data_IF_132383021925
#
_entry.id   IF_132383021925
#
_cell.length_a   1.000
_cell.length_b   1.000
_cell.length_c   1.000
_cell.angle_alpha   90.00
_cell.angle_beta   90.00
_cell.angle_gamma   90.00
#
_symmetry.space_group_name_H-M   'P 1'
#
loop_
_entity.id
_entity.type
_entity.pdbx_description
1 polymer ?
#
# COMPACT_ATOMS: atom_id res chain seq x y z
N UNK A 1 27.55 9.18 -2.73
CA UNK A 1 26.60 9.53 -3.54
C UNK A 1 26.92 10.49 -4.32
N UNK A 2 26.52 11.12 -5.73
CA UNK A 2 26.40 12.47 -5.96
C UNK A 2 26.35 13.85 -5.46
N UNK A 3 26.99 14.45 -4.84
CA UNK A 3 27.73 15.90 -4.48
C UNK A 3 25.50 15.94 -4.69
N UNK A 4 25.00 15.94 -5.77
CA UNK A 4 23.92 16.81 -5.73
C UNK A 4 22.54 15.94 -4.80
N UNK A 5 22.60 14.63 -4.86
CA UNK A 5 21.61 13.68 -4.51
C UNK A 5 21.91 14.06 -2.69
N UNK A 6 23.18 14.29 -2.09
CA UNK A 6 23.54 15.06 -1.06
C UNK A 6 22.66 16.30 -0.65
N UNK A 7 23.13 17.19 -1.32
CA UNK A 7 21.75 18.60 -1.61
C UNK A 7 20.55 19.03 -1.62
N UNK A 8 19.91 17.80 -2.10
CA UNK A 8 18.50 18.01 -2.41
C UNK A 8 18.05 16.75 -1.21
N UNK A 9 18.64 16.23 -0.32
CA UNK A 9 18.09 15.52 0.93
C UNK A 9 18.18 16.27 1.92
N UNK A 10 19.63 17.66 2.07
CA UNK A 10 19.42 18.59 3.09
C UNK A 10 18.13 19.60 3.01
N UNK A 11 17.84 19.85 1.66
CA UNK A 11 17.22 21.30 1.47
C UNK A 11 15.77 20.45 1.58
N UNK A 12 15.57 19.13 1.20
CA UNK A 12 14.02 18.94 1.17
C UNK A 12 13.77 18.92 2.96
N UNK A 13 14.48 18.08 3.71
CA UNK A 13 14.49 18.13 4.84
C UNK A 13 14.62 19.49 5.62
N UNK A 14 15.76 20.34 5.00
CA UNK A 14 15.01 21.81 5.49
C UNK A 14 14.21 22.58 5.60
N UNK A 15 13.57 22.32 4.66
CA UNK A 15 11.77 22.89 3.64
C UNK A 15 10.55 21.82 4.39
N UNK A 16 11.02 20.77 4.81
CA UNK A 16 10.05 20.46 5.19
C UNK A 16 10.46 18.74 6.51
N UNK A 17 10.77 19.27 7.30
CA UNK A 17 11.44 18.37 8.84
C UNK A 17 10.51 17.39 9.03
N UNK A 18 9.40 17.07 8.80
CA UNK A 18 8.04 16.51 9.32
C UNK A 18 7.96 15.50 7.85
N UNK A 19 8.99 15.14 6.81
CA UNK A 19 8.72 14.38 5.72
C UNK A 19 9.19 13.00 6.62
N UNK A 20 8.63 12.62 5.88
CA UNK A 20 8.60 10.63 6.44
C UNK A 20 10.36 10.15 5.39
N UNK A 21 10.99 9.59 5.96
CA UNK A 21 12.12 8.67 5.40
C UNK A 21 11.64 8.22 4.16
N UNK A 22 10.80 7.50 3.85
CA UNK A 22 10.43 7.01 2.14
C UNK A 22 10.24 7.97 1.37
N UNK A 23 9.56 9.21 1.56
CA UNK A 23 8.73 9.94 0.70
C UNK A 23 10.00 10.67 0.77
N UNK A 24 10.94 11.39 1.59
CA UNK A 24 12.57 11.83 1.07
C UNK A 24 13.14 11.17 0.16
N UNK A 25 13.46 9.73 0.19
CA UNK A 25 14.16 9.20 -0.76
C UNK A 25 13.59 9.11 -2.16
N UNK A 26 12.09 9.33 -2.10
CA UNK A 26 10.98 9.31 -3.23
C UNK A 26 11.24 10.09 -3.79
N UNK A 27 11.35 11.60 -3.56
CA UNK A 27 11.70 12.94 -4.01
C UNK A 27 12.96 13.12 -4.30
N UNK A 28 14.40 12.64 -3.71
CA UNK A 28 15.20 13.10 -3.62
C UNK A 28 15.86 11.75 -5.50
N UNK A 29 15.29 10.63 -5.33
CA UNK A 29 14.83 10.04 -6.53
C UNK A 29 14.71 10.38 -7.91
N UNK A 30 13.42 11.35 -7.67
CA UNK A 30 12.55 11.98 -8.52
C UNK A 30 13.39 13.00 -9.20
N UNK A 31 13.75 13.66 -8.24
CA UNK A 31 14.10 15.37 -8.77
C UNK A 31 15.87 15.18 -9.25
N UNK A 32 16.86 14.06 -9.15
CA UNK A 32 17.79 13.65 -9.41
C UNK A 32 17.74 13.01 -10.69
N UNK A 33 16.99 11.82 -10.94
CA UNK A 33 16.20 11.58 -12.77
C UNK A 33 15.48 12.15 -13.30
N UNK A 34 15.05 13.52 -12.68
CA UNK A 34 14.48 14.62 -13.97
C UNK A 34 15.69 15.22 -14.09
N UNK A 35 16.35 15.70 -13.22
CA UNK A 35 18.19 16.49 -13.73
C UNK A 35 18.45 15.07 -14.87
N UNK A 36 18.83 14.70 -14.17
CA UNK A 36 19.74 13.70 -15.33
C UNK A 36 19.19 13.46 -17.38
N UNK A 37 17.94 13.48 -16.60
CA UNK A 37 17.00 13.14 -17.85
C UNK A 37 16.74 14.26 -18.86
N UNK A 38 17.04 15.38 -18.10
CA UNK A 38 17.17 17.19 -19.11
C UNK A 38 18.91 17.16 -19.34
N UNK A 39 19.66 16.25 -19.00
CA UNK A 39 21.10 16.19 -19.50
C UNK A 39 21.68 17.73 -18.70
N UNK A 40 21.02 18.53 -17.73
CA UNK A 40 22.05 19.15 -17.05
C UNK A 40 23.20 18.76 -16.94
N UNK A 41 23.81 19.99 -17.07
CA UNK A 41 25.76 19.88 -16.92
C UNK A 41 25.46 21.00 -15.24
N UNK A 42 24.67 22.11 -15.22
CA UNK A 42 24.15 22.49 -13.56
C UNK A 42 23.69 21.64 -12.61
N UNK A 43 25.05 21.45 -11.78
CA UNK A 43 24.40 20.55 -10.76
C UNK A 43 24.03 21.12 -9.70
N UNK A 44 23.60 22.51 -9.67
CA UNK A 44 22.93 23.82 -8.64
C UNK A 44 21.51 23.50 -8.27
N UNK A 45 21.08 23.29 -7.42
CA UNK A 45 19.82 23.80 -6.70
C UNK A 45 18.29 24.35 -6.92
N UNK A 46 19.55 26.01 -7.78
CA UNK A 46 18.88 26.85 -8.08
C UNK A 46 18.39 26.34 -9.49
N UNK A 47 18.78 25.51 -10.43
CA UNK A 47 18.71 25.03 -12.08
C UNK A 47 17.67 24.18 -11.79
N UNK A 48 16.44 24.06 -10.66
CA UNK A 48 15.27 23.69 -10.56
C UNK A 48 14.01 25.11 -10.56
N UNK A 49 14.83 25.55 -9.96
CA UNK A 49 13.77 27.10 -9.74
C UNK A 49 13.95 27.86 -10.91
N UNK A 50 15.39 27.88 -11.98
CA UNK A 50 15.26 28.57 -12.85
C UNK A 50 14.74 28.12 -14.72
N UNK A 51 14.78 26.55 -14.31
CA UNK A 51 14.56 25.68 -15.31
C UNK A 51 12.34 25.63 -15.22
N UNK A 52 11.63 26.17 -14.39
CA UNK A 52 10.26 26.01 -14.13
C UNK A 52 9.56 25.48 -15.63
N UNK A 53 9.52 26.04 -16.75
CA UNK A 53 9.02 25.38 -18.12
C UNK A 53 9.21 24.74 -18.88
N UNK A 54 10.78 24.55 -18.60
CA UNK A 54 11.37 23.43 -19.44
C UNK A 54 11.05 22.17 -18.41
N UNK A 55 11.11 22.18 -17.26
CA UNK A 55 10.59 20.73 -16.29
C UNK A 55 9.41 20.82 -16.29
N UNK A 56 8.55 21.68 -16.17
CA UNK A 56 7.44 21.53 -16.23
C UNK A 56 6.68 21.08 -17.70
N UNK A 57 7.44 21.48 -18.98
CA UNK A 57 7.21 20.49 -20.34
C UNK A 57 7.32 18.81 -20.25
N UNK A 58 8.66 19.08 -19.52
CA UNK A 58 9.36 17.71 -20.02
C UNK A 58 8.64 16.45 -18.76
N UNK A 59 8.25 16.96 -17.67
CA UNK A 59 7.26 15.74 -17.13
C UNK A 59 5.51 15.96 -17.81
N UNK A 60 5.19 16.79 -17.92
CA UNK A 60 4.05 16.60 -18.56
C UNK A 60 3.64 15.62 -19.32
N UNK A 61 4.10 14.53 -20.12
CA UNK A 61 3.95 12.84 -20.24
C UNK A 61 3.85 12.10 -19.65
N UNK A 62 3.88 12.12 -18.47
CA UNK A 62 3.91 11.37 -17.10
C UNK A 62 2.27 11.16 -16.80
N UNK A 63 2.16 10.03 -16.23
CA UNK A 63 0.75 9.46 -15.92
C UNK A 63 0.27 10.43 -14.15
N UNK A 64 -0.43 11.00 -14.29
CA UNK A 64 -0.94 11.97 -13.30
C UNK A 64 -0.61 11.94 -12.00
N UNK A 65 -0.48 10.33 -11.32
CA UNK A 65 -0.03 9.74 -10.08
C UNK A 65 1.53 10.62 -10.26
N UNK A 66 2.64 9.86 -11.24
CA UNK A 66 4.00 10.17 -11.27
C UNK A 66 4.27 11.56 -11.22
N UNK A 67 2.77 12.17 -12.28
CA UNK A 67 3.27 13.79 -12.05
C UNK A 67 3.32 14.54 -10.97
N UNK A 68 1.75 13.94 -10.23
CA UNK A 68 1.51 14.99 -9.05
C UNK A 68 2.68 14.59 -8.01
N UNK A 69 3.50 13.44 -7.86
CA UNK A 69 4.66 13.12 -6.78
C UNK A 69 6.01 13.82 -7.42
N UNK A 70 6.01 14.15 -8.67
CA UNK A 70 6.94 15.12 -9.44
C UNK A 70 6.97 16.20 -8.68
N UNK A 71 5.83 17.05 -9.24
CA UNK A 71 5.66 18.54 -8.89
C UNK A 71 5.46 18.78 -7.44
N UNK A 72 4.90 17.67 -6.67
CA UNK A 72 4.92 18.07 -5.11
C UNK A 72 6.52 17.56 -4.49
N UNK A 73 7.28 17.29 -5.50
CA UNK A 73 8.64 17.02 -4.68
C UNK A 73 9.46 18.47 -5.22
N UNK A 74 8.93 18.76 -6.83
CA UNK A 74 9.60 20.02 -7.48
C UNK A 74 9.41 21.00 -6.39
N UNK A 75 7.67 21.28 -5.93
CA UNK A 75 7.30 22.43 -4.97
C UNK A 75 7.87 22.40 -3.53
N UNK A 76 8.00 21.07 -2.66
CA UNK A 76 9.07 21.40 -1.95
C UNK A 76 10.22 21.61 -1.60
N UNK A 77 10.93 20.98 -2.83
CA UNK A 77 12.56 21.41 -2.96
C UNK A 77 12.53 23.83 -3.16
N UNK A 78 11.75 23.98 -4.33
CA UNK A 78 11.76 24.92 -4.65
C UNK A 78 11.08 26.28 -4.48
N UNK A 79 9.81 25.78 -3.82
CA UNK A 79 8.73 26.62 -3.06
C UNK A 79 7.78 27.46 -4.08
N UNK A 80 8.17 27.46 -5.89
CA UNK A 80 7.88 28.07 -6.73
C UNK A 80 6.23 27.30 -6.54
N UNK A 81 5.43 28.71 -7.30
CA UNK A 81 4.16 28.18 -7.26
C UNK A 81 3.55 27.79 -8.24
N UNK A 82 4.26 27.94 -9.43
CA UNK A 82 3.99 27.12 -10.74
C UNK A 82 4.09 25.84 -10.77
N UNK A 83 4.66 25.23 -9.85
CA UNK A 83 4.53 24.12 -9.73
C UNK A 83 3.42 23.39 -9.04
N UNK A 84 3.23 24.30 -7.93
CA UNK A 84 1.76 23.99 -6.80
C UNK A 84 0.85 23.84 -7.52
N UNK A 85 0.47 24.79 -8.61
CA UNK A 85 -0.49 25.02 -9.57
C UNK A 85 -1.26 24.19 -10.54
N UNK A 86 -0.05 23.91 -11.27
CA UNK A 86 -0.10 22.23 -12.14
C UNK A 86 -0.37 21.33 -10.92
N UNK A 87 0.45 21.08 -10.12
CA UNK A 87 -0.07 20.23 -9.10
C UNK A 87 -1.58 19.71 -8.56
N UNK A 88 -1.71 21.48 -8.29
CA UNK A 88 -3.49 21.46 -8.05
C UNK A 88 -4.27 20.99 -8.89
N UNK A 89 -4.14 21.44 -10.23
CA UNK A 89 -5.06 20.59 -11.50
C UNK A 89 -4.91 19.01 -11.58
N UNK A 90 -3.71 18.68 -11.32
CA UNK A 90 -3.54 17.50 -11.70
C UNK A 90 -4.16 16.36 -10.44
N UNK A 91 -4.61 17.09 -9.21
CA UNK A 91 -5.00 16.75 -7.73
C UNK A 91 -6.39 16.33 -8.47
N UNK A 92 -7.02 17.90 -8.78
CA UNK A 92 -8.37 17.87 -9.14
C UNK A 92 -9.08 16.68 -10.23
N UNK A 93 -7.90 16.33 -11.48
CA UNK A 93 -8.37 15.71 -12.26
C UNK A 93 -8.37 14.28 -11.47
N UNK A 94 -7.01 13.84 -11.05
CA UNK A 94 -7.16 12.70 -10.09
C UNK A 94 -8.22 12.14 -8.96
N UNK A 95 -8.66 13.19 -8.69
CA UNK A 95 -9.63 13.29 -7.06
C UNK A 95 -11.30 12.60 -8.07
N UNK A 96 -11.23 13.85 -9.46
CA UNK A 96 -12.54 12.84 -10.20
C UNK A 96 -12.77 11.94 -10.91
N UNK A 97 -11.53 11.18 -11.37
CA UNK A 97 -11.02 9.95 -11.58
C UNK A 97 -11.42 9.09 -10.36
N UNK A 98 -10.74 9.08 -8.92
CA UNK A 98 -11.33 8.35 -7.74
C UNK A 98 -12.92 8.40 -7.70
N UNK A 99 -13.68 9.36 -7.65
CA UNK A 99 -14.84 9.86 -7.46
C UNK A 99 -16.00 8.88 -8.55
N UNK A 100 -15.27 8.44 -9.52
CA UNK A 100 -16.23 7.85 -10.99
C UNK A 100 -15.88 6.38 -10.16
N UNK A 101 -15.00 5.61 -9.49
CA UNK A 101 -14.72 4.62 -8.93
C UNK A 101 -14.37 3.32 -10.06
N UNK A 102 -13.96 3.81 -11.12
CA UNK A 102 -13.88 3.19 -12.42
C UNK A 102 -12.48 2.23 -11.97
N UNK A 103 -11.89 1.41 -12.74
CA UNK A 103 -11.05 0.11 -12.82
C UNK A 103 -10.02 1.30 -13.59
N UNK A 104 -9.03 1.12 -12.95
CA UNK A 104 -8.03 1.43 -14.39
C UNK A 104 -7.58 0.66 -14.84
N UNK A 105 -6.90 0.66 -16.35
CA UNK A 105 -6.94 -0.41 -17.44
C UNK A 105 -6.01 -1.50 -16.83
N UNK A 106 -4.81 -1.17 -15.85
CA UNK A 106 -3.92 -2.45 -15.24
C UNK A 106 -5.01 -3.39 -14.11
N UNK A 107 -6.05 -2.41 -13.12
CA UNK A 107 -6.86 -3.10 -12.65
C UNK A 107 -7.99 -3.92 -13.08
N UNK A 108 -8.79 -2.90 -14.32
CA UNK A 108 -9.45 -4.02 -15.39
C UNK A 108 -8.67 -5.51 -15.39
N UNK A 109 -7.59 -5.89 -16.38
CA UNK A 109 -6.79 -6.38 -16.84
C UNK A 109 -6.69 -7.73 -15.62
N UNK A 110 -6.19 -7.20 -14.50
CA UNK A 110 -6.12 -7.82 -13.16
C UNK A 110 -6.58 -8.17 -12.44
N UNK A 111 -8.54 -8.10 -12.62
CA UNK A 111 -8.72 -7.92 -11.56
C UNK A 111 -9.77 -9.42 -12.15
N UNK A 112 -9.97 -10.14 -10.04
CA UNK A 112 -10.84 -11.56 -10.63
C UNK A 112 -11.67 -11.14 -9.06
N UNK A 113 -12.91 -11.74 -9.61
CA UNK A 113 -14.12 -12.42 -8.55
C UNK A 113 -13.42 -12.27 -7.16
N UNK A 114 -14.38 -12.14 -5.85
CA UNK A 114 -14.05 -12.24 -4.77
C UNK A 114 -14.25 -13.76 -4.38
N UNK A 115 -15.36 -14.42 -5.14
CA UNK A 115 -15.32 -16.25 -5.26
C UNK A 115 -14.05 -16.82 -5.61
N UNK A 116 -13.10 -16.31 -6.78
CA UNK A 116 -11.89 -16.68 -7.44
C UNK A 116 -10.88 -16.35 -6.01
N UNK A 117 -11.15 -15.40 -5.37
CA UNK A 117 -10.26 -15.20 -4.48
C UNK A 117 -10.53 -15.95 -3.48
N UNK A 118 -11.41 -16.00 -2.99
CA UNK A 118 -11.53 -17.51 -2.20
C UNK A 118 -11.35 -18.64 -2.04
N UNK A 119 -11.40 -19.04 -3.20
CA UNK A 119 -11.05 -20.35 -3.88
C UNK A 119 -9.59 -20.44 -4.06
N UNK A 120 -8.97 -19.59 -4.42
CA UNK A 120 -6.97 -19.31 -4.42
C UNK A 120 -7.14 -19.99 -2.68
N UNK A 121 -7.39 -18.87 -2.06
CA UNK A 121 -7.37 -19.48 0.03
C UNK A 121 -7.79 -20.58 0.25
N UNK A 122 -8.78 -21.50 -0.42
CA UNK A 122 -9.09 -22.60 0.19
C UNK A 122 -8.02 -23.92 -0.56
N UNK A 123 -7.51 -23.52 -1.93
CA UNK A 123 -6.75 -24.21 -2.33
C UNK A 123 -5.28 -24.44 -1.45
N UNK A 124 -4.96 -23.19 -1.06
CA UNK A 124 -4.10 -23.03 0.11
C UNK A 124 -4.04 -23.95 0.76
N UNK A 125 -4.72 -23.66 1.58
CA UNK A 125 -5.61 -24.16 3.07
C UNK A 125 -5.44 -25.60 3.09
N UNK A 126 -5.67 -26.67 1.56
CA UNK A 126 -5.91 -27.70 1.40
C UNK A 126 -4.33 -28.09 1.00
N UNK A 127 -3.68 -27.65 0.82
CA UNK A 127 -2.01 -27.58 0.76
C UNK A 127 -1.30 -27.54 2.02
N UNK A 128 -1.57 -26.64 3.07
CA UNK A 128 -0.89 -26.38 4.28
C UNK A 128 -1.43 -27.43 4.93
N UNK A 129 -2.52 -28.01 5.05
CA UNK A 129 -3.14 -29.54 5.84
C UNK A 129 -2.37 -30.93 5.25
N UNK A 130 -2.37 -31.04 4.10
CA UNK A 130 -1.59 -31.72 3.27
C UNK A 130 0.07 -31.77 3.64
N UNK A 131 0.48 -30.37 3.82
CA UNK A 131 2.04 -30.77 4.52
C UNK A 131 1.86 -31.19 5.28
N UNK A 132 1.63 -30.52 6.47
CA UNK A 132 1.17 -31.06 8.14
C UNK A 132 0.73 -31.99 8.05
N UNK A 133 -0.22 -33.32 7.46
CA UNK A 133 -0.56 -34.83 8.08
C UNK A 133 0.86 -35.72 7.05
N UNK A 134 0.91 -35.54 5.95
CA UNK A 134 2.14 -36.34 5.15
C UNK A 134 3.33 -35.46 5.59
N UNK A 135 4.15 -36.38 6.27
CA UNK A 135 5.18 -36.54 6.58
C UNK A 135 6.40 -35.89 5.71
N UNK A 136 6.16 -35.74 4.79
CA UNK A 136 6.82 -35.23 3.42
C UNK A 136 7.27 -33.93 3.81
N UNK A 137 7.97 -33.05 2.69
CA UNK A 137 9.00 -32.33 2.71
C UNK A 137 8.20 -30.93 3.33
N UNK A 138 8.19 -30.50 4.20
CA UNK A 138 7.44 -29.23 4.83
C UNK A 138 8.36 -28.42 4.45
N UNK A 139 6.99 -27.14 3.43
CA UNK A 139 8.06 -26.07 2.77
C UNK A 139 7.61 -24.65 3.66
N UNK A 140 8.40 -24.22 3.95
CA UNK A 140 8.04 -22.64 4.92
C UNK A 140 7.43 -21.62 3.99
N UNK A 141 7.89 -22.06 2.65
CA UNK A 141 8.02 -20.30 1.38
C UNK A 141 6.20 -20.98 1.21
N UNK A 142 5.57 -22.32 1.18
CA UNK A 142 4.74 -22.61 0.80
C UNK A 142 3.65 -22.45 2.18
N UNK A 143 4.48 -22.78 3.15
CA UNK A 143 3.08 -22.33 4.50
C UNK A 143 3.24 -20.29 4.27
N UNK A 144 4.05 -19.42 4.26
CA UNK A 144 3.83 -18.15 4.23
C UNK A 144 3.05 -18.12 3.15
N UNK A 145 2.99 -18.35 1.54
CA UNK A 145 2.27 -17.89 0.94
C UNK A 145 0.72 -18.34 0.97
N UNK A 146 0.38 -19.74 1.95
CA UNK A 146 -0.64 -19.59 1.82
C UNK A 146 -1.70 -18.68 3.36
N UNK A 147 -0.31 -18.26 4.43
CA UNK A 147 -0.30 -17.42 5.43
C UNK A 147 -0.63 -15.50 5.49
N UNK A 148 -0.23 -15.71 3.78
CA UNK A 148 -0.16 -14.17 3.03
C UNK A 148 -1.73 -13.82 2.40
N UNK A 149 -2.02 -15.02 1.81
CA UNK A 149 -3.33 -15.40 1.38
C UNK A 149 -4.22 -14.74 2.38
N UNK A 150 -3.87 -15.69 3.48
CA UNK A 150 -5.11 -16.03 4.46
C UNK A 150 -5.17 -14.14 4.97
N UNK A 151 -3.97 -13.70 5.14
CA UNK A 151 -4.24 -12.14 5.66
C UNK A 151 -4.67 -10.95 4.90
N UNK A 152 -4.39 -11.27 3.62
CA UNK A 152 -4.64 -10.31 2.39
C UNK A 152 -5.22 -10.38 1.51
N UNK A 153 -6.28 -11.49 1.09
CA UNK A 153 -6.86 -11.79 0.20
C UNK A 153 -8.51 -11.85 1.06
N UNK A 154 -8.65 -11.12 2.17
CA UNK A 154 -10.53 -11.00 2.48
C UNK A 154 -11.04 -12.39 2.83
N UNK A 155 -10.59 -13.53 2.41
CA UNK A 155 -11.48 -14.57 2.59
C UNK A 155 -11.26 -15.11 4.18
N UNK A 156 -10.76 -14.54 4.90
CA UNK A 156 -10.39 -15.16 6.19
C UNK A 156 -10.60 -14.04 7.61
N UNK A 157 -9.62 -12.58 7.09
CA UNK A 157 -9.96 -11.40 8.04
C UNK A 157 -9.80 -10.23 7.12
N UNK A 158 -10.26 -8.86 7.36
CA UNK A 158 -10.28 -7.83 6.18
C UNK A 158 -8.45 -7.29 6.08
N UNK A 159 -8.10 -7.34 4.62
CA UNK A 159 -7.33 -7.15 4.33
C UNK A 159 -6.40 -5.73 4.98
N UNK A 160 -5.55 -5.71 5.30
CA UNK A 160 -4.70 -4.71 5.93
C UNK A 160 -3.05 -4.47 4.66
N UNK A 161 -2.65 -3.27 4.95
CA UNK A 161 -1.23 -3.30 4.03
C UNK A 161 -0.26 -3.58 4.02
N UNK A 162 0.41 -4.44 3.46
CA UNK A 162 1.23 -5.05 3.57
C UNK A 162 2.32 -5.04 4.26
N UNK A 163 2.62 -4.16 4.65
CA UNK A 163 3.57 -4.32 5.71
C UNK A 163 3.12 -4.11 7.20
N UNK A 164 2.10 -4.14 6.95
CA UNK A 164 1.40 -4.43 8.61
C UNK A 164 1.31 -5.66 9.00
N UNK A 165 1.60 -6.38 8.07
CA UNK A 165 2.04 -7.79 7.76
C UNK A 165 3.34 -8.28 7.71
N UNK A 166 3.90 -7.52 6.96
CA UNK A 166 5.23 -8.18 6.70
C UNK A 166 6.40 -8.02 8.16
N UNK A 167 6.65 -6.99 8.71
CA UNK A 167 7.05 -6.59 10.12
C UNK A 167 6.43 -7.23 11.49
N UNK A 168 4.99 -8.29 10.81
CA UNK A 168 4.45 -9.05 11.82
C UNK A 168 5.12 -10.09 13.34
N UNK A 169 5.06 -9.63 14.26
CA UNK A 169 6.12 -10.58 15.25
C UNK A 169 5.40 -11.80 16.11
N UNK A 170 6.04 -12.91 16.40
CA UNK A 170 5.25 -14.21 17.14
C UNK A 170 6.29 -14.30 18.57
N UNK A 171 7.41 -14.00 18.50
CA UNK A 171 8.60 -13.65 19.63
C UNK A 171 9.45 -12.41 19.73
N UNK A 172 10.14 -12.11 20.40
CA UNK A 172 10.74 -10.61 21.14
C UNK A 172 10.46 -9.74 20.71
N UNK A 173 9.24 -8.95 20.68
CA UNK A 173 8.02 -7.94 20.32
C UNK A 173 8.42 -7.33 21.94
N UNK A 174 8.20 -5.63 21.30
CA UNK A 174 7.79 -4.79 22.06
C UNK A 174 6.87 -4.94 21.77
N UNK A 175 5.94 -4.82 22.97
CA UNK A 175 3.91 -4.77 22.65
C UNK A 175 3.31 -3.31 22.32
N UNK A 176 4.43 -2.30 23.02
CA UNK A 176 4.39 -0.77 23.08
C UNK A 176 4.59 -0.32 21.18
N UNK A 177 5.48 -1.15 21.01
CA UNK A 177 5.95 -0.16 19.47
C UNK A 177 5.97 -1.32 18.33
N UNK A 178 5.94 -2.83 18.27
CA UNK A 178 5.99 -3.73 17.43
C UNK A 178 4.51 -3.92 17.08
N UNK A 179 4.18 -4.92 15.46
CA UNK A 179 2.88 -5.24 15.65
C UNK A 179 3.23 -6.51 15.29
N UNK A 180 2.48 -7.57 16.41
CA UNK A 180 2.68 -8.61 16.87
C UNK A 180 1.20 -9.64 17.03
N UNK A 181 1.54 -11.22 16.80
CA UNK A 181 0.13 -12.09 17.03
C UNK A 181 0.57 -12.40 18.60
N UNK A 182 -0.50 -12.27 19.62
CA UNK A 182 -0.19 -13.01 20.44
C UNK A 182 -2.27 -13.54 20.84
N UNK A 183 -2.04 -14.86 21.62
CA UNK A 183 -3.29 -15.32 22.15
C UNK A 183 -4.18 -15.25 21.23
N UNK A 184 -4.02 -15.72 19.87
CA UNK A 184 -5.10 -15.55 18.66
C UNK A 184 -5.81 -13.96 18.28
N UNK A 185 -5.26 -13.05 18.58
CA UNK A 185 -5.14 -11.24 18.27
C UNK A 185 -4.00 -11.11 17.62
N UNK A 186 -4.12 -10.16 16.52
CA UNK A 186 -3.23 -9.48 15.50
C UNK A 186 -3.36 -7.96 16.66
N UNK A 187 -2.06 -7.49 16.97
CA UNK A 187 -1.92 -6.54 17.54
C UNK A 187 -1.27 -5.21 16.39
N UNK A 188 -1.55 -4.58 15.93
CA UNK A 188 -0.92 -3.06 15.26
C UNK A 188 -0.66 -2.01 15.93
N UNK A 189 0.83 -1.60 16.32
CA UNK A 189 1.37 -0.47 16.74
C UNK A 189 2.05 0.36 15.63
N UNK A 190 2.07 -0.06 14.54
CA UNK A 190 3.38 0.44 13.82
C UNK A 190 2.31 -0.46 12.17
N UNK A 191 1.63 1.05 11.63
CA UNK A 191 1.33 0.94 10.76
C UNK A 191 1.11 2.22 10.01
N UNK A 192 1.25 2.73 8.87
CA UNK A 192 0.73 4.01 8.01
C UNK A 192 0.02 5.20 8.78
N UNK A 193 -1.29 5.00 9.32
CA UNK A 193 -2.19 5.37 10.03
C UNK A 193 -2.21 5.78 11.18
N UNK A 194 -0.95 5.21 12.06
CA UNK A 194 -1.46 4.61 13.78
C UNK A 194 -0.61 6.24 14.40
N UNK A 195 -0.79 7.13 14.12
CA UNK A 195 -0.80 8.43 14.71
C UNK A 195 -2.31 8.65 14.92
N UNK A 196 -2.64 8.28 13.92
CA UNK A 196 -4.09 8.89 14.22
C UNK A 196 -5.51 8.52 14.88
N UNK A 197 -5.12 6.84 14.58
CA UNK A 197 -6.11 5.95 15.37
C UNK A 197 -5.54 4.78 16.51
N UNK A 198 -4.43 5.19 16.48
CA UNK A 198 -3.70 4.35 18.02
C UNK A 198 -3.20 2.79 17.65
N UNK A 199 -3.04 1.95 18.71
CA UNK A 199 -3.08 0.89 18.80
C UNK A 199 -4.27 0.28 18.24
N UNK A 200 -4.43 -0.84 17.08
CA UNK A 200 -5.32 -1.37 16.42
C UNK A 200 -5.71 -3.25 17.23
N UNK A 201 -6.68 -3.47 17.10
CA UNK A 201 -6.48 -5.26 17.17
C UNK A 201 -7.78 -6.14 16.10
N UNK A 202 -7.07 -7.09 15.93
CA UNK A 202 -7.97 -7.96 15.01
C UNK A 202 -7.91 -9.34 15.67
N UNK A 203 -9.17 -9.88 15.81
CA UNK A 203 -9.55 -11.36 16.30
C UNK A 203 -9.21 -12.43 14.93
N UNK A 204 -8.93 -13.37 15.44
CA UNK A 204 -8.18 -14.36 14.42
C UNK A 204 -9.39 -15.13 14.27
N UNK A 205 -9.89 -15.67 13.62
CA UNK A 205 -10.73 -16.79 13.76
C UNK A 205 -10.04 -18.22 13.69
N UNK A 206 -11.40 -18.95 14.49
CA UNK A 206 -10.73 -20.14 15.16
C UNK A 206 -9.60 -20.83 14.19
N UNK A 207 -10.56 -21.54 13.06
CA UNK A 207 -9.76 -22.56 11.97
C UNK A 207 -8.36 -21.61 11.28
N UNK A 208 -8.41 -20.34 11.30
CA UNK A 208 -6.88 -19.94 10.85
C UNK A 208 -5.85 -19.53 12.01
N UNK A 209 -6.56 -19.58 12.92
CA UNK A 209 -5.46 -19.20 14.40
C UNK A 209 -5.17 -20.99 14.72
N UNK A 210 -5.73 -21.71 14.23
CA UNK A 210 -4.86 -23.42 14.62
C UNK A 210 -3.82 -23.12 13.74
N UNK A 211 -3.46 -22.89 12.34
CA UNK A 211 -2.84 -22.73 11.36
C UNK A 211 -1.52 -21.81 11.97
N UNK A 212 -2.19 -20.36 12.33
CA UNK A 212 -1.09 -19.53 13.32
C UNK A 212 0.21 -20.81 13.85
N UNK A 213 -1.14 -21.17 14.67
CA UNK A 213 -0.46 -21.60 16.36
C UNK A 213 0.59 -22.65 15.37
N UNK A 214 0.27 -23.64 14.58
CA UNK A 214 1.03 -24.79 14.19
C UNK A 214 2.08 -24.40 13.64
N UNK A 215 2.17 -22.96 12.82
CA UNK A 215 3.08 -21.94 11.82
C UNK A 215 4.23 -21.73 12.98
N UNK A 216 3.83 -21.53 13.94
CA UNK A 216 4.62 -20.73 15.20
C UNK A 216 5.42 -21.75 15.60
N UNK A 217 5.37 -22.76 15.55
CA UNK A 217 5.86 -24.33 16.22
C UNK A 217 7.33 -24.43 15.27
N UNK A 218 7.04 -24.10 14.08
CA UNK A 218 7.68 -24.97 12.93
C UNK A 218 8.98 -23.44 12.03
N UNK A 219 8.25 -22.58 12.33
CA UNK A 219 8.50 -21.00 11.95
C UNK A 219 10.33 -20.81 13.19
N UNK A 220 11.52 -20.91 12.72
CA UNK A 220 12.62 -20.91 13.44
C UNK A 220 12.99 -19.17 13.40
N UNK A 221 12.05 -18.32 13.57
CA UNK A 221 12.38 -16.87 13.29
C UNK A 221 11.56 -16.03 14.05
N UNK A 222 11.33 -14.91 14.81
CA UNK A 222 10.90 -13.98 15.55
C UNK A 222 9.24 -13.22 14.89
N UNK A 223 9.43 -13.38 13.33
CA UNK A 223 8.59 -12.60 12.41
C UNK A 223 7.70 -14.05 11.85
N UNK A 224 6.31 -13.25 12.01
CA UNK A 224 5.43 -14.26 11.41
C UNK A 224 5.95 -15.09 10.38
N UNK A 225 6.22 -13.78 9.40
CA UNK A 225 6.65 -13.82 7.58
C UNK A 225 8.40 -13.94 7.68
N UNK A 226 8.60 -14.70 7.18
CA UNK A 226 10.12 -14.12 6.71
C UNK A 226 10.41 -14.75 5.05
N UNK A 227 11.74 -13.77 4.98
CA UNK A 227 11.97 -14.43 3.53
C UNK A 227 13.56 -15.55 3.85
N UNK A 228 13.95 -15.79 3.01
CA UNK A 228 14.62 -16.72 2.50
C UNK A 228 15.90 -16.57 3.60
N UNK A 229 16.47 -15.35 3.80
CA UNK A 229 17.27 -14.78 4.75
C UNK A 229 16.88 -15.15 6.08
N UNK A 230 15.69 -14.97 6.28
CA UNK A 230 15.38 -15.21 7.94
C UNK A 230 14.87 -13.77 8.47
N UNK A 231 14.30 -12.84 7.50
CA UNK A 231 14.76 -11.21 7.90
C UNK A 231 12.88 -10.95 7.57
N UNK A 232 12.51 -10.22 7.92
CA UNK A 232 11.48 -9.59 7.56
C UNK A 232 11.16 -9.61 6.22
N UNK A 233 9.41 -9.58 5.26
CA UNK A 233 8.92 -9.42 4.84
C UNK A 233 9.44 -8.33 3.92
N UNK A 234 9.94 -7.78 2.87
CA UNK A 234 9.66 -6.56 1.80
C UNK A 234 8.46 -6.35 1.28
N UNK A 235 7.64 -5.36 1.31
CA UNK A 235 6.77 -5.10 -0.02
C UNK A 235 6.27 -6.01 -0.60
N UNK A 236 7.86 -5.95 -2.13
CA UNK A 236 8.47 -6.40 -3.20
C UNK A 236 8.18 -7.79 -3.37
N UNK A 237 9.09 -8.31 -2.03
CA UNK A 237 8.49 -9.74 -1.89
C UNK A 237 7.18 -10.56 -1.41
N UNK A 238 6.45 -9.80 -0.56
CA UNK A 238 4.83 -9.62 -0.58
C UNK A 238 4.27 -9.86 -2.03
N UNK A 239 4.62 -8.97 -2.77
CA UNK A 239 3.79 -8.62 -4.05
C UNK A 239 4.28 -9.87 -5.33
N UNK A 240 5.34 -10.37 -4.86
CA UNK A 240 5.83 -11.07 -5.55
C UNK A 240 5.35 -12.85 -5.10
N UNK A 241 4.99 -13.11 -3.86
CA UNK A 241 4.74 -14.05 -3.24
C UNK A 241 3.07 -13.57 -3.45
N UNK A 242 2.07 -13.05 -3.67
CA UNK A 242 0.79 -13.07 -3.67
C UNK A 242 0.66 -13.00 -5.80
N UNK A 243 1.53 -12.59 -6.58
CA UNK A 243 1.44 -12.65 -7.74
C UNK A 243 1.76 -14.69 -7.93
N UNK A 244 2.71 -15.18 -7.35
CA UNK A 244 2.89 -16.38 -7.37
C UNK A 244 1.50 -17.40 -7.38
N UNK A 245 1.03 -16.75 -5.73
CA UNK A 245 -0.23 -17.37 -5.51
C UNK A 245 -1.47 -17.03 -6.30
N UNK A 246 -1.65 -16.18 -6.95
CA UNK A 246 -2.70 -15.87 -8.29
C UNK A 246 -2.47 -15.81 -9.13
N UNK A 247 -1.47 -17.27 -9.72
CA UNK A 247 -1.37 -18.17 -10.87
C UNK A 247 -0.89 -16.72 -12.03
N UNK A 248 0.15 -15.75 -11.48
CA UNK A 248 0.97 -15.20 -12.06
C UNK A 248 0.14 -13.92 -12.46
N UNK A 249 -1.06 -13.32 -12.07
CA UNK A 249 -1.75 -12.29 -12.32
C UNK A 249 -0.85 -11.14 -11.17
N UNK A 250 -0.89 -10.09 -11.69
CA UNK A 250 -0.56 -8.41 -10.96
C UNK A 250 -1.24 -8.37 -9.72
N UNK A 251 -1.31 -9.29 -8.80
CA UNK A 251 -2.31 -8.98 -7.82
C UNK A 251 -1.29 -8.57 -6.59
N UNK A 252 -1.58 -7.13 -6.24
CA UNK A 252 -1.26 -6.07 -5.20
C UNK A 252 -1.73 -6.57 -4.30
N UNK A 253 -1.52 -6.15 -2.78
CA UNK A 253 -1.96 -6.44 -1.51
C UNK A 253 -2.94 -5.21 -2.14
N UNK A 254 -2.84 -3.99 -2.76
CA UNK A 254 -4.22 -2.78 -2.60
C UNK A 254 -5.17 -3.53 -3.72
N UNK A 255 -5.20 -4.10 -4.19
CA UNK A 255 -5.52 -4.62 -5.21
C UNK A 255 -6.38 -5.76 -5.07
N UNK A 256 -5.55 -6.43 -4.15
CA UNK A 256 -7.21 -7.14 -2.67
C UNK A 256 -8.19 -6.51 -1.90
N UNK A 257 -7.16 -5.46 -1.75
CA UNK A 257 -8.72 -4.47 -0.53
C UNK A 257 -9.25 -3.66 -1.82
N UNK A 258 -9.12 -3.58 -2.63
CA UNK A 258 -9.86 -2.84 -3.54
C UNK A 258 -11.46 -4.16 -3.99
N UNK A 259 -10.35 -5.11 -4.17
CA UNK A 259 -11.24 -6.45 -4.30
C UNK A 259 -12.84 -6.77 -3.39
N UNK A 260 -11.58 -6.80 -2.07
CA UNK A 260 -12.86 -7.06 -0.55
C UNK A 260 -13.60 -5.73 -0.53
N UNK A 261 -13.20 -4.94 -0.50
CA UNK A 261 -14.03 -3.36 -0.33
C UNK A 261 -15.54 -3.12 -1.19
N UNK A 262 -15.05 -3.68 -2.90
CA UNK A 262 -16.07 -3.20 -3.72
C UNK A 262 -17.29 -5.08 -3.66
N UNK A 263 -16.63 -6.16 -2.81
CA UNK A 263 -17.75 -7.06 -2.78
C UNK A 263 -18.51 -6.73 -1.57
N UNK A 264 -17.79 -6.20 -1.01
CA UNK A 264 -18.83 -5.69 0.92
C UNK A 264 -19.49 -4.52 0.88
N UNK A 265 -19.45 -3.86 -0.33
CA UNK A 265 -20.15 -2.63 -0.81
C UNK A 265 -21.03 -2.65 -1.84
N UNK A 266 -21.23 -3.49 -2.29
CA UNK A 266 -21.74 -3.96 -3.51
C UNK A 266 -22.74 -3.12 -3.75
N UNK A 267 -23.41 -3.08 -2.53
CA UNK A 267 -25.34 -2.77 -3.13
C UNK A 267 -25.23 -1.52 -2.65
N UNK A 268 -23.88 -0.61 -2.47
CA UNK A 268 -24.08 0.65 -1.60
C UNK A 268 -23.90 1.70 -3.30
N UNK A 269 -24.92 2.74 -3.49
CA UNK A 269 -24.40 3.83 -4.52
C UNK A 269 -23.09 4.34 -4.62
N UNK A 270 -22.50 4.59 -6.12
CA UNK A 270 -21.83 4.88 -6.56
C UNK A 270 -21.39 5.94 -5.84
N UNK A 271 -20.08 6.67 -5.55
CA UNK A 271 -19.68 7.82 -4.62
C UNK A 271 -20.67 9.16 -5.18
N UNK A 272 -20.48 9.30 -6.55
CA UNK A 272 -21.05 10.37 -7.40
C UNK A 272 -22.49 10.21 -7.47
N UNK A 273 -23.10 9.30 -7.24
CA UNK A 273 -24.54 9.48 -7.27
C UNK A 273 -24.97 9.77 -6.14
N UNK A 274 -24.41 9.23 -4.92
CA UNK A 274 -24.46 9.91 -3.24
C UNK A 274 -23.79 11.47 -3.23
N UNK A 275 -23.10 11.86 -3.85
CA UNK A 275 -22.80 13.43 -3.95
C UNK A 275 -23.95 14.32 -5.00
N UNK A 276 -24.01 13.57 -5.85
CA UNK A 276 -25.03 14.63 -6.76
C UNK A 276 -26.76 14.60 -5.46
N UNK A 277 -26.84 13.51 -5.02
CA UNK A 277 -28.23 13.44 -4.31
C UNK A 277 -28.16 13.83 -3.40
N UNK A 278 -27.19 14.37 -2.74
CA UNK A 278 -26.72 15.15 -1.63
C UNK A 278 -26.60 16.49 -1.90
N UNK A 279 -25.87 16.94 -2.87
CA UNK A 279 -25.72 18.46 -3.44
C UNK A 279 -27.67 18.94 -3.80
N UNK A 280 -28.16 17.85 -4.43
CA UNK A 280 -29.68 18.88 -4.74
C UNK A 280 -30.42 18.80 -3.30
N UNK A 281 -30.36 17.73 -2.30
CA UNK A 281 -31.07 17.89 -1.36
C UNK A 281 -30.31 19.19 -0.18
N UNK A 282 -29.47 19.69 -0.37
CA UNK A 282 -28.73 20.95 -0.22
C UNK A 282 -27.70 20.87 1.42
N UNK A 283 -27.32 19.08 1.10
CA UNK A 283 -26.40 18.18 1.96
C UNK A 283 -24.91 17.64 1.64
N UNK A 284 -23.90 18.09 2.55
CA UNK A 284 -22.63 17.23 2.60
C UNK A 284 -22.82 15.96 1.97
N UNK A 285 -22.29 14.90 1.32
CA UNK A 285 -22.94 13.14 1.54
C UNK A 285 -22.47 13.18 2.46
N UNK A 286 -21.07 13.00 3.61
CA UNK A 286 -21.56 12.65 4.99
C UNK A 286 -22.95 12.92 5.63
N UNK A 287 -23.69 14.26 5.90
CA UNK A 287 -25.00 14.40 6.35
C UNK A 287 -25.83 13.57 5.22
N UNK A 288 -26.30 13.31 4.04
CA UNK A 288 -26.77 12.59 3.45
C UNK A 288 -26.87 11.05 4.04
N UNK A 289 -25.94 10.43 4.48
CA UNK A 289 -25.57 9.36 4.81
C UNK A 289 -25.98 9.49 6.22
N UNK A 290 -25.98 10.19 6.87
CA UNK A 290 -27.00 10.37 8.43
C UNK A 290 -28.15 10.20 7.85
N UNK A 291 -28.99 10.23 7.35
CA UNK A 291 -30.66 10.18 7.19
C UNK A 291 -30.93 9.01 6.72
N UNK A 292 -30.11 7.96 6.44
CA UNK A 292 -29.97 6.59 5.98
C UNK A 292 -30.68 5.99 7.79
N UNK A 293 -31.91 5.16 7.51
CA UNK A 293 -32.25 4.65 8.95
C UNK A 293 -31.99 3.05 8.38
N UNK A 294 -32.00 1.86 9.32
CA UNK A 294 -31.89 0.56 9.19
C UNK A 294 -32.77 0.25 9.94
#
# INVERSE_FOLDING_TARGET
MSSLKQELTEKIKENRPKLGLSSLKTYVSILFNVHKAMESEDNKLEWYSDNVKDILEFVKGKNNQSLKTCLSALFVLTGKQEYREVMMQVMQSVNELYKQQKKSPTQAENWISEAEVKDVYFAQLENALHMLSTKKIFSANKYIEFLLVGFLSGAVIPPRRSMDYGELMIRNYDPKVDNYYKAGKLYFNKYKTAKTYGLQTLDVPAPFNLMIKRWIKLNPTDYMLFSTNKQKLSSPQISRILNTAFGGKNISTNMLRHIYLSSVYANIPALSSIDRLATEMGHSPAQAMEYIKH
#
